data_IF_623135779268
#
_entry.id   IF_623135779268
#
_cell.length_a   1.000
_cell.length_b   1.000
_cell.length_c   1.000
_cell.angle_alpha   90.00
_cell.angle_beta   90.00
_cell.angle_gamma   90.00
#
_symmetry.space_group_name_H-M   'P 1'
#
loop_
_entity.id
_entity.type
_entity.pdbx_description
1 polymer ?
#
# COMPACT_ATOMS: atom_id res chain seq x y z
N UNK A 1 -15.95 -10.02 14.59
CA UNK A 1 -15.16 -9.98 13.33
C UNK A 1 -15.67 -9.14 12.63
N UNK A 2 -15.29 -8.12 12.78
CA UNK A 2 -15.76 -6.69 12.38
C UNK A 2 -14.41 -6.39 11.30
N UNK A 3 -14.86 -6.67 9.62
CA UNK A 3 -14.11 -6.23 9.00
C UNK A 3 -14.39 -4.95 8.76
N UNK A 4 -13.25 -4.00 9.52
CA UNK A 4 -13.49 -2.42 8.77
C UNK A 4 -13.30 -2.66 7.33
N UNK A 5 -14.50 -3.12 6.81
CA UNK A 5 -15.36 -2.84 5.45
C UNK A 5 -15.46 -1.19 6.05
N UNK A 6 -15.20 -0.50 4.02
CA UNK A 6 -14.43 0.80 3.89
C UNK A 6 -16.18 1.43 3.78
N UNK A 7 -16.52 1.99 5.09
CA UNK A 7 -18.03 2.14 5.37
C UNK A 7 -17.90 2.67 6.88
N UNK A 8 -17.82 3.90 6.77
CA UNK A 8 -18.21 4.30 8.44
C UNK A 8 -16.07 4.89 8.95
N UNK A 9 -15.43 5.29 8.30
CA UNK A 9 -14.75 5.89 9.01
C UNK A 9 -14.28 7.03 8.04
N UNK A 10 -15.25 7.67 7.64
CA UNK A 10 -14.67 9.53 7.24
C UNK A 10 -14.83 9.78 8.97
N UNK A 11 -13.25 10.17 9.14
CA UNK A 11 -13.08 11.71 9.70
C UNK A 11 -11.56 11.08 10.61
N UNK A 12 -11.07 10.86 9.79
CA UNK A 12 -9.47 11.37 9.83
C UNK A 12 -9.62 12.64 9.37
N UNK A 13 -9.87 13.62 10.29
CA UNK A 13 -9.37 15.12 9.85
C UNK A 13 -7.81 15.07 10.11
N UNK A 14 -7.16 16.02 8.21
CA UNK A 14 -6.96 16.58 7.92
C UNK A 14 -7.37 17.72 8.60
N UNK A 15 -7.26 18.70 9.19
CA UNK A 15 -8.37 19.84 9.42
C UNK A 15 -8.86 20.62 8.11
N UNK A 16 -10.43 20.13 8.10
CA UNK A 16 -11.29 21.42 7.32
C UNK A 16 -12.42 20.48 7.82
N UNK A 17 -13.00 20.97 8.99
CA UNK A 17 -14.45 20.99 9.28
C UNK A 17 -15.38 22.08 8.18
N UNK A 18 -15.91 21.61 7.33
CA UNK A 18 -17.12 22.25 6.82
C UNK A 18 -18.19 21.97 6.40
N UNK A 19 -19.35 22.21 6.64
CA UNK A 19 -20.34 21.33 6.36
C UNK A 19 -20.82 22.21 4.79
N UNK A 20 -20.04 22.27 4.15
CA UNK A 20 -20.46 23.18 2.32
C UNK A 20 -20.36 21.88 1.61
N UNK A 21 -20.95 21.73 0.55
CA UNK A 21 -20.73 21.18 -0.60
C UNK A 21 -19.39 21.88 -0.80
N UNK A 22 -18.08 21.14 -0.65
CA UNK A 22 -17.03 21.35 -0.53
C UNK A 22 -16.33 20.85 -1.90
N UNK A 23 -15.60 21.85 -2.82
CA UNK A 23 -15.16 21.47 -4.03
C UNK A 23 -13.88 20.03 -3.65
N UNK A 24 -14.19 19.51 -3.99
CA UNK A 24 -13.47 17.91 -4.35
C UNK A 24 -11.92 18.49 -4.09
N UNK A 25 -11.29 17.93 -3.10
CA UNK A 25 -10.25 18.56 -2.60
C UNK A 25 -9.24 17.98 -3.93
N UNK A 26 -8.38 19.59 -4.79
CA UNK A 26 -7.30 19.69 -5.46
C UNK A 26 -6.14 19.57 -5.09
N UNK A 27 -5.36 18.60 -5.55
CA UNK A 27 -3.73 18.52 -5.56
C UNK A 27 -3.20 18.53 -6.48
N UNK A 28 -1.83 17.97 -6.14
CA UNK A 28 -1.28 17.74 -7.40
C UNK A 28 -0.31 15.98 -6.75
N UNK A 29 -0.57 14.79 -7.64
CA UNK A 29 -0.41 13.50 -6.95
C UNK A 29 0.64 13.20 -7.64
N UNK A 30 1.22 12.44 -7.69
CA UNK A 30 2.58 11.63 -8.80
C UNK A 30 2.16 10.19 -8.62
N UNK A 31 2.24 8.91 -9.12
CA UNK A 31 1.66 8.01 -7.89
C UNK A 31 2.93 6.68 -8.84
N UNK A 32 3.78 7.00 -7.78
CA UNK A 32 4.61 5.84 -7.88
C UNK A 32 5.08 4.55 -8.74
N UNK A 33 3.62 3.74 -8.81
CA UNK A 33 3.31 3.03 -9.73
C UNK A 33 3.36 2.65 -11.17
N UNK A 34 2.92 3.81 -11.31
CA UNK A 34 2.98 4.29 -12.65
C UNK A 34 3.58 5.74 -13.46
N UNK A 35 4.04 6.20 -12.77
CA UNK A 35 4.21 7.71 -12.95
C UNK A 35 3.48 8.63 -13.12
N UNK A 36 1.83 8.57 -13.28
CA UNK A 36 1.06 9.00 -13.70
C UNK A 36 0.68 10.29 -12.95
N UNK A 37 0.31 11.52 -12.95
CA UNK A 37 -0.27 12.44 -12.40
C UNK A 37 -1.24 12.81 -12.59
N UNK A 38 -2.01 12.89 -11.07
CA UNK A 38 -3.39 13.06 -10.72
C UNK A 38 -3.59 14.28 -10.06
N UNK A 39 -5.10 14.84 -10.24
CA UNK A 39 -5.41 16.18 -9.62
C UNK A 39 -7.00 15.95 -9.00
N UNK A 40 -7.30 15.08 -9.14
CA UNK A 40 -8.76 14.12 -8.82
C UNK A 40 -8.93 13.55 -7.98
N UNK A 41 -9.05 13.68 -6.49
CA UNK A 41 -8.85 12.55 -5.49
C UNK A 41 -9.54 11.25 -5.45
N UNK A 42 -10.45 11.12 -6.32
CA UNK A 42 -10.84 9.58 -6.70
C UNK A 42 -10.44 8.83 -7.80
N UNK A 43 -9.36 9.81 -8.24
CA UNK A 43 -8.64 8.46 -9.12
C UNK A 43 -7.97 8.13 -8.58
N UNK A 44 -7.09 8.03 -7.08
CA UNK A 44 -6.32 7.91 -6.43
C UNK A 44 -6.65 6.68 -5.36
N UNK A 45 -5.89 5.64 -4.51
CA UNK A 45 -6.14 5.00 -3.71
C UNK A 45 -5.17 4.99 -2.79
N UNK A 46 -5.35 4.60 -1.39
CA UNK A 46 -4.26 4.43 -0.24
C UNK A 46 -4.22 3.05 -0.43
N UNK A 47 -3.43 2.30 -1.06
CA UNK A 47 -2.73 0.74 -0.75
C UNK A 47 -1.92 0.11 -0.03
N UNK A 48 -2.45 -0.37 0.75
CA UNK A 48 -1.78 -1.44 1.89
C UNK A 48 -0.44 -2.43 0.78
N UNK A 49 0.77 -1.58 0.94
CA UNK A 49 1.79 -1.70 -0.06
C UNK A 49 1.95 -3.24 0.04
N UNK A 50 2.19 -3.70 1.50
CA UNK A 50 2.29 -5.35 1.50
C UNK A 50 0.38 -5.38 2.19
N UNK A 51 -0.25 -6.47 0.92
CA UNK A 51 -1.79 -6.09 0.97
C UNK A 51 -1.78 -6.92 2.59
N UNK A 52 -2.75 -6.49 3.20
CA UNK A 52 -3.27 -7.43 4.53
C UNK A 52 -3.34 -8.69 4.46
N UNK A 53 -3.88 -9.35 3.32
CA UNK A 53 -4.04 -10.80 3.04
C UNK A 53 -2.73 -11.45 3.10
N UNK A 54 -2.06 -10.86 2.14
CA UNK A 54 -0.64 -11.38 1.98
C UNK A 54 0.26 -11.15 3.46
N UNK A 55 -0.04 -10.23 3.97
CA UNK A 55 0.74 -10.43 5.56
C UNK A 55 -0.13 -11.27 5.96
N UNK A 56 -1.53 -11.73 5.97
CA UNK A 56 -2.18 -13.24 6.69
C UNK A 56 -1.72 -14.06 6.74
N UNK A 57 -1.32 -14.09 5.42
CA UNK A 57 -0.82 -15.50 5.07
C UNK A 57 0.78 -15.93 5.62
N UNK A 58 1.58 -14.85 5.34
CA UNK A 58 3.18 -14.52 5.77
C UNK A 58 3.42 -14.25 7.18
N UNK A 59 2.27 -14.73 8.82
CA UNK A 59 2.56 -14.42 9.43
C UNK A 59 1.60 -13.59 10.82
N UNK A 60 0.83 -12.60 10.22
CA UNK A 60 -0.05 -11.58 10.55
C UNK A 60 -1.59 -12.43 11.07
N UNK A 61 -1.59 -13.81 10.72
CA UNK A 61 -2.41 -14.89 11.21
C UNK A 61 -2.61 -15.24 12.40
N UNK A 62 -1.28 -14.92 13.66
CA UNK A 62 -1.03 -15.45 14.64
C UNK A 62 -0.95 -14.24 15.62
N UNK A 63 -1.23 -12.78 14.88
CA UNK A 63 -1.15 -11.63 15.54
C UNK A 63 -2.88 -11.64 16.31
N UNK A 64 -2.52 -10.34 17.57
CA UNK A 64 -3.67 -10.31 17.73
C UNK A 64 -4.17 -9.17 17.31
N UNK A 65 -5.87 -8.76 17.41
CA UNK A 65 -6.57 -7.82 16.62
C UNK A 65 -5.59 -6.24 16.38
N UNK A 66 -5.08 -5.85 17.89
CA UNK A 66 -4.59 -4.49 17.78
C UNK A 66 -3.11 -4.46 17.08
N UNK A 67 -2.48 -5.66 17.15
CA UNK A 67 -0.96 -5.59 16.06
C UNK A 67 -1.47 -5.59 14.28
N UNK A 68 -2.55 -6.44 14.35
CA UNK A 68 -3.10 -6.09 12.96
C UNK A 68 -3.93 -4.69 12.55
N UNK A 69 -4.16 -4.10 13.04
CA UNK A 69 -4.72 -2.66 13.56
C UNK A 69 -3.63 -1.91 13.13
N UNK A 70 -2.27 -1.89 14.43
CA UNK A 70 -1.42 -1.13 13.65
C UNK A 70 -0.75 -1.51 12.63
N UNK A 71 -0.62 -2.65 12.47
CA UNK A 71 -0.11 -2.65 10.85
C UNK A 71 -1.12 -2.51 9.61
N UNK A 72 -1.92 -2.24 9.79
CA UNK A 72 -2.92 -1.43 8.73
C UNK A 72 -3.20 -0.21 8.86
N UNK A 73 -2.53 0.38 10.16
CA UNK A 73 -2.47 2.08 9.60
C UNK A 73 -1.09 2.30 10.21
N UNK A 74 -0.30 1.69 9.68
CA UNK A 74 1.21 2.31 10.06
C UNK A 74 1.29 3.69 8.97
N UNK A 75 1.72 4.62 9.38
CA UNK A 75 2.34 6.03 8.79
C UNK A 75 3.85 6.49 9.12
N UNK A 76 4.53 5.47 9.71
CA UNK A 76 5.65 5.38 10.01
C UNK A 76 7.10 4.47 8.66
N UNK A 77 6.34 3.20 8.34
CA UNK A 77 7.24 2.31 7.45
C UNK A 77 6.76 2.50 6.20
N UNK A 78 6.88 2.28 4.82
CA UNK A 78 6.13 2.06 3.64
C UNK A 78 5.03 1.69 3.42
N UNK A 79 4.41 1.37 4.41
CA UNK A 79 2.99 0.40 4.23
C UNK A 79 1.78 0.95 3.81
N UNK A 80 1.67 2.10 3.71
CA UNK A 80 0.75 3.12 3.07
C UNK A 80 0.97 4.40 1.88
N UNK A 81 0.63 3.98 1.20
CA UNK A 81 0.77 4.73 -0.52
C UNK A 81 -0.19 5.43 -1.32
N UNK A 82 -0.61 6.65 -1.53
CA UNK A 82 -0.60 7.13 -2.31
C UNK A 82 -0.76 6.76 -4.03
N UNK A 83 -1.60 5.72 -4.64
CA UNK A 83 -1.55 5.05 -5.86
C UNK A 83 -2.26 5.31 -6.77
N UNK A 84 -2.11 5.02 -8.25
CA UNK A 84 -3.16 4.94 -8.94
C UNK A 84 -4.35 3.64 -9.11
N UNK A 85 -5.47 4.32 -8.84
CA UNK A 85 -6.47 3.30 -8.30
C UNK A 85 -6.47 2.21 -9.66
N UNK A 86 -6.20 2.75 -10.55
CA UNK A 86 -6.22 1.52 -11.91
C UNK A 86 -4.86 0.48 -11.04
N UNK A 87 -3.68 1.03 -11.00
CA UNK A 87 -2.94 0.37 -10.75
C UNK A 87 -2.93 -0.41 -9.23
N UNK A 88 -3.14 -0.12 -8.15
CA UNK A 88 -3.64 -0.37 -7.12
C UNK A 88 -4.71 -2.10 -7.50
N UNK A 89 -5.70 -1.46 -8.08
CA UNK A 89 -6.94 -2.39 -8.55
C UNK A 89 -6.19 -3.46 -9.59
N UNK A 90 -4.98 -3.61 -10.27
CA UNK A 90 -4.65 -4.57 -10.65
C UNK A 90 -3.54 -5.60 -9.83
N UNK A 91 -2.75 -5.24 -8.79
CA UNK A 91 -1.90 -5.07 -7.88
C UNK A 91 -3.01 -5.98 -7.00
N UNK A 92 -4.33 -5.50 -6.36
CA UNK A 92 -4.87 -6.58 -5.65
C UNK A 92 -3.72 -6.89 -4.71
N UNK A 93 -4.41 -8.10 -4.00
CA UNK A 93 -3.75 -8.79 -2.55
C UNK A 93 -2.35 -10.00 -3.60
N UNK A 94 -1.92 -9.11 -4.38
CA UNK A 94 -0.31 -9.68 -5.26
C UNK A 94 0.55 -9.83 -4.30
N UNK A 95 1.86 -10.30 -4.66
CA UNK A 95 3.23 -10.43 -3.96
C UNK A 95 3.92 -9.64 -5.24
N UNK A 96 5.29 -9.11 -4.92
CA UNK A 96 6.17 -9.34 -6.10
C UNK A 96 6.28 -9.95 -7.14
N UNK A 97 6.06 -11.21 -6.51
CA UNK A 97 6.18 -12.79 -7.71
C UNK A 97 4.72 -12.30 -8.84
N UNK A 98 4.15 -12.11 -8.20
CA UNK A 98 2.92 -12.21 -9.41
C UNK A 98 1.90 -10.75 -9.76
N UNK A 99 2.84 -9.57 -9.19
CA UNK A 99 2.36 -8.41 -9.68
C UNK A 99 3.87 -7.13 -9.43
N UNK A 100 4.19 -6.90 -10.17
CA UNK A 100 5.20 -5.43 -10.33
C UNK A 100 4.63 -4.55 -10.98
N UNK A 101 4.96 -3.20 -10.04
CA UNK A 101 4.78 -1.76 -10.83
C UNK A 101 4.90 -1.73 -12.51
N UNK A 102 4.19 -0.85 -12.92
CA UNK A 102 4.56 -0.65 -14.47
C UNK A 102 5.75 0.38 -14.78
N UNK A 103 6.02 1.28 -13.41
CA UNK A 103 7.62 1.91 -13.71
C UNK A 103 8.07 1.36 -12.97
N UNK A 104 9.52 1.01 -14.13
CA UNK A 104 10.37 0.11 -13.93
C UNK A 104 11.26 0.97 -12.94
N UNK A 105 11.77 2.37 -13.18
CA UNK A 105 12.61 3.07 -12.10
C UNK A 105 12.14 3.24 -10.71
N UNK A 106 10.71 2.51 -10.46
CA UNK A 106 10.22 2.60 -9.45
C UNK A 106 10.92 0.86 -8.44
N UNK A 107 11.35 0.20 -8.91
CA UNK A 107 12.01 -0.96 -8.82
C UNK A 107 12.67 -0.95 -7.67
N UNK A 108 13.90 -0.37 -7.65
CA UNK A 108 14.93 -0.43 -6.25
C UNK A 108 14.09 -0.17 -5.19
N UNK A 109 12.93 0.78 -4.82
CA UNK A 109 12.42 1.81 -4.16
C UNK A 109 11.29 0.26 -3.72
N UNK A 110 10.50 -0.16 -4.56
CA UNK A 110 9.64 -1.19 -4.60
C UNK A 110 10.11 -1.63 -3.98
N UNK A 111 10.97 -2.61 -3.86
CA UNK A 111 11.73 -3.94 -3.27
C UNK A 111 12.39 -3.64 -1.79
N UNK A 112 12.65 -2.50 -1.83
CA UNK A 112 13.73 -1.90 -0.78
C UNK A 112 12.65 -1.59 0.36
N UNK A 113 11.36 -0.84 -0.07
CA UNK A 113 10.01 -1.18 0.73
C UNK A 113 9.09 -2.43 1.43
N UNK A 114 9.15 -3.48 0.27
CA UNK A 114 8.77 -4.83 0.61
C UNK A 114 9.32 -5.03 1.73
N UNK A 115 10.88 -5.04 1.44
CA UNK A 115 11.61 -6.23 2.98
C UNK A 115 11.88 -5.28 3.49
N UNK A 116 11.66 -3.64 4.00
CA UNK A 116 11.79 -3.10 5.24
C UNK A 116 9.94 -3.20 6.25
N UNK A 117 8.86 -3.30 4.99
CA UNK A 117 7.46 -3.53 5.72
C UNK A 117 7.70 -5.12 6.68
N UNK A 118 8.35 -6.31 5.77
CA UNK A 118 8.46 -7.34 5.69
C UNK A 118 9.27 -7.46 7.38
N UNK A 119 10.37 -6.78 7.07
CA UNK A 119 11.22 -7.24 8.53
C UNK A 119 10.55 -6.48 9.54
N UNK A 120 10.16 -5.11 9.24
CA UNK A 120 9.69 -4.99 10.56
C UNK A 120 8.81 -5.60 11.41
N UNK A 121 8.01 -6.04 10.91
CA UNK A 121 6.59 -6.54 11.16
C UNK A 121 7.04 -8.40 11.17
N UNK A 122 8.00 -8.95 11.09
CA UNK A 122 8.50 -10.30 10.87
C UNK A 122 7.83 -10.88 10.45
N UNK A 123 7.41 -10.58 9.33
CA UNK A 123 6.76 -11.03 8.39
C UNK A 123 7.58 -12.17 7.52
N UNK A 124 7.33 -13.10 6.96
CA UNK A 124 7.40 -14.30 6.20
C UNK A 124 8.11 -13.61 4.87
N UNK A 125 9.06 -14.23 3.49
CA UNK A 125 8.65 -13.62 2.42
C UNK A 125 9.00 -14.95 1.28
N UNK A 126 8.12 -15.57 0.80
CA UNK A 126 8.16 -16.92 0.30
C UNK A 126 9.58 -16.86 -0.93
N UNK A 127 9.69 -17.97 -1.10
CA UNK A 127 11.23 -17.65 -2.16
C UNK A 127 10.73 -17.38 -3.63
N UNK A 128 9.24 -17.90 -4.10
CA UNK A 128 9.18 -17.22 -5.36
C UNK A 128 9.11 -14.96 -5.25
N UNK A 129 8.39 -14.60 -4.16
CA UNK A 129 9.10 -13.32 -3.40
C UNK A 129 9.86 -12.80 -3.74
N UNK A 130 10.89 -13.78 -2.76
CA UNK A 130 12.60 -13.51 -2.85
C UNK A 130 12.95 -12.92 -3.97
N UNK A 131 13.17 -14.11 -5.17
CA UNK A 131 13.27 -14.17 -6.45
C UNK A 131 12.73 -13.02 -7.35
N UNK A 132 11.68 -12.30 -7.38
CA UNK A 132 11.09 -11.51 -7.71
C UNK A 132 11.97 -9.84 -7.51
N UNK A 133 12.33 -9.72 -5.79
CA UNK A 133 13.00 -8.68 -5.08
C UNK A 133 14.01 -8.93 -5.35
N UNK A 134 14.93 -9.98 -5.52
CA UNK A 134 16.28 -9.83 -6.08
C UNK A 134 16.67 -9.21 -7.66
N UNK A 135 15.61 -10.09 -8.04
CA UNK A 135 15.69 -9.21 -9.40
C UNK A 135 14.94 -8.01 -9.81
N UNK A 136 14.55 -7.27 -9.13
CA UNK A 136 14.41 -5.73 -9.09
C UNK A 136 15.43 -5.24 -8.42
N UNK A 137 15.95 -6.12 -7.31
CA UNK A 137 16.65 -4.87 -6.70
C UNK A 137 18.54 -5.32 -7.76
N UNK A 138 18.58 -5.82 -8.57
CA UNK A 138 19.69 -6.25 -9.66
C UNK A 138 19.60 -4.99 -10.40
N UNK A 139 18.44 -4.66 -10.92
CA UNK A 139 18.53 -3.41 -11.82
C UNK A 139 18.60 -1.77 -11.39
N UNK A 140 19.01 -1.92 -9.97
CA UNK A 140 19.93 -0.76 -9.16
C UNK A 140 21.43 -0.90 -9.00
#
# INVERSE_FOLDING_TARGET
>A
MKIVALSILSTAVVVLAVPVPEPTPSGIWTSPYDGLVFTEAHKLDIDHFVPLKNAWMSGASEWTDEQREAFANDLTHPQLWAVSAHANRQKGDKGPDRWKPPLTSFYCTYAESWVDVKGYYNLTVSDSEKDALGSMLDDC
#
